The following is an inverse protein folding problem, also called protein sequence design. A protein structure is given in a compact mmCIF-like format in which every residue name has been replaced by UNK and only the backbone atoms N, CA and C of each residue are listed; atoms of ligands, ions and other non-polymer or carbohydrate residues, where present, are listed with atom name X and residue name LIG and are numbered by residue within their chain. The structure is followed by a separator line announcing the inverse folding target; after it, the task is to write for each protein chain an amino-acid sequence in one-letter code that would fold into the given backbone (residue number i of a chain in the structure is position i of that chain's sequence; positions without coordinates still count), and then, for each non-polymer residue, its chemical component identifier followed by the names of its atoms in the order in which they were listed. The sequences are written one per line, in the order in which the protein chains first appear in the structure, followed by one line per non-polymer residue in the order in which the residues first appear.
data_IF_729883297439
#
_entry.id   IF_729883297439
#
_cell.length_a   1.000
_cell.length_b   1.000
_cell.length_c   1.000
_cell.angle_alpha   90.00
_cell.angle_beta   90.00
_cell.angle_gamma   90.00
#
_symmetry.space_group_name_H-M   'P 1'
#
loop_
_entity.id
_entity.type
_entity.pdbx_description
1 polymer ?
#
# COMPACT_ATOMS: atom_id res chain seq x y z
N UNK A 1 -17.22 4.76 16.98
CA UNK A 1 -16.46 4.86 15.75
C UNK A 1 -15.78 4.15 14.98
N UNK A 2 -16.53 3.08 14.41
CA UNK A 2 -16.15 1.62 14.53
C UNK A 2 -14.31 1.94 13.72
N UNK A 3 -13.15 1.36 14.24
CA UNK A 3 -11.89 1.12 13.68
C UNK A 3 -12.37 0.36 12.52
N UNK A 4 -11.99 0.00 11.17
CA UNK A 4 -11.89 -0.70 10.06
C UNK A 4 -10.64 -1.04 10.69
N UNK A 5 -10.45 -2.39 10.67
CA UNK A 5 -8.98 -2.98 10.55
C UNK A 5 -8.45 -2.98 9.25
N UNK A 6 -7.00 -2.84 9.88
CA UNK A 6 -6.06 -2.64 9.11
C UNK A 6 -5.88 -3.62 7.45
N UNK A 7 -6.15 -4.32 6.78
CA UNK A 7 -6.01 -4.87 5.97
C UNK A 7 -4.74 -5.66 6.12
N UNK A 8 -4.53 -6.46 6.90
CA UNK A 8 -3.10 -7.66 6.97
C UNK A 8 -2.94 -7.97 5.32
N UNK A 9 -2.60 -8.07 4.43
CA UNK A 9 -1.95 -9.13 3.19
C UNK A 9 -1.10 -9.61 3.98
N UNK A 10 -1.09 -11.41 4.46
CA UNK A 10 -0.48 -12.26 5.00
C UNK A 10 0.02 -13.13 3.65
N UNK A 11 1.73 -12.16 3.60
CA UNK A 11 2.18 -13.56 2.88
C UNK A 11 2.17 -14.88 3.16
N UNK A 12 1.70 -15.83 2.82
CA UNK A 12 1.92 -16.96 2.73
C UNK A 12 3.12 -17.90 2.73
N UNK A 13 3.30 -18.48 3.43
CA UNK A 13 4.43 -19.44 3.63
C UNK A 13 4.60 -20.65 3.22
N UNK A 14 4.65 -21.01 2.12
CA UNK A 14 4.61 -23.09 1.62
C UNK A 14 4.60 -23.67 2.83
N UNK A 15 3.82 -24.45 2.87
CA UNK A 15 3.51 -25.58 3.26
C UNK A 15 2.57 -26.98 2.96
N UNK A 16 2.70 -28.00 2.36
CA UNK A 16 1.75 -28.95 1.92
C UNK A 16 1.48 -29.73 2.58
N UNK A 17 -0.02 -29.96 2.53
CA UNK A 17 -1.11 -31.41 2.33
C UNK A 17 -1.97 -31.40 2.18
N UNK A 18 -2.05 -32.34 0.72
CA UNK A 18 -3.42 -33.36 0.28
C UNK A 18 -4.85 -32.95 -0.06
N UNK A 19 -4.77 -32.96 -1.12
CA UNK A 19 -6.39 -33.76 -1.06
C UNK A 19 -7.78 -33.73 -0.67
N UNK A 20 -8.48 -32.97 -1.52
CA UNK A 20 -9.75 -33.92 -2.00
C UNK A 20 -10.51 -33.28 -3.25
N UNK A 21 -10.08 -34.08 -4.10
CA UNK A 21 -10.93 -34.19 -5.42
C UNK A 21 -12.66 -33.63 -5.61
N UNK A 22 -13.25 -32.59 -6.32
CA UNK A 22 -14.21 -32.78 -6.66
C UNK A 22 -14.48 -32.35 -8.00
N UNK A 23 -15.12 -33.17 -8.95
CA UNK A 23 -15.27 -33.31 -10.38
C UNK A 23 -15.82 -31.60 -10.87
N UNK A 24 -15.25 -31.17 -11.56
CA UNK A 24 -15.05 -30.68 -12.95
C UNK A 24 -16.71 -29.42 -13.53
N UNK A 25 -16.11 -28.51 -13.54
CA UNK A 25 -17.38 -27.73 -14.62
C UNK A 25 -16.85 -26.46 -15.31
N UNK A 26 -16.21 -26.71 -16.22
CA UNK A 26 -15.46 -25.93 -16.90
C UNK A 26 -16.21 -24.58 -17.19
N UNK A 27 -15.62 -23.41 -16.62
CA UNK A 27 -15.99 -22.12 -17.02
C UNK A 27 -14.47 -21.09 -17.00
N UNK A 28 -14.09 -20.63 -18.17
CA UNK A 28 -12.63 -19.96 -17.77
C UNK A 28 -12.67 -19.53 -16.77
N UNK A 29 -11.76 -20.09 -15.99
CA UNK A 29 -11.19 -19.30 -14.51
C UNK A 29 -10.41 -18.54 -15.22
N UNK A 30 -10.43 -17.31 -14.95
CA UNK A 30 -9.31 -16.10 -15.25
C UNK A 30 -8.46 -16.79 -13.88
N UNK A 31 -7.10 -17.25 -14.29
CA UNK A 31 -6.24 -17.89 -13.05
C UNK A 31 -6.38 -16.71 -12.13
N UNK A 32 -6.53 -16.76 -10.53
CA UNK A 32 -6.40 -15.99 -9.41
C UNK A 32 -4.74 -15.64 -9.02
N UNK A 33 -4.31 -15.60 -10.63
CA UNK A 33 -2.98 -14.58 -10.33
C UNK A 33 -2.86 -13.53 -9.46
N UNK A 34 -2.16 -13.01 -8.76
CA UNK A 34 -2.00 -12.13 -8.04
C UNK A 34 -1.52 -10.68 -8.85
N UNK A 35 -2.29 -9.86 -8.82
CA UNK A 35 -1.96 -8.95 -9.59
C UNK A 35 -0.85 -7.88 -9.79
N UNK A 36 -0.12 -8.47 -8.51
CA UNK A 36 1.14 -8.02 -8.20
C UNK A 36 2.40 -8.75 -8.24
N UNK A 37 2.28 -9.78 -8.93
CA UNK A 37 3.04 -11.00 -8.67
C UNK A 37 4.38 -10.95 -9.43
N UNK A 38 4.07 -10.21 -10.41
CA UNK A 38 5.28 -9.96 -11.11
C UNK A 38 6.17 -7.96 -10.85
N UNK A 39 5.28 -7.64 -9.92
CA UNK A 39 5.61 -6.28 -9.60
C UNK A 39 7.10 -5.96 -8.34
N UNK A 40 7.88 -5.15 -8.71
CA UNK A 40 8.81 -4.92 -8.11
C UNK A 40 8.48 -3.99 -6.77
N UNK A 41 7.45 -4.57 -5.84
CA UNK A 41 7.51 -3.27 -5.24
C UNK A 41 8.56 -3.57 -3.85
N UNK A 42 8.30 -2.20 -3.58
CA UNK A 42 9.42 -1.76 -2.44
C UNK A 42 8.60 -1.98 -0.76
N UNK A 43 9.27 -2.03 0.25
CA UNK A 43 8.87 -2.30 1.10
C UNK A 43 8.05 -0.69 1.92
N UNK A 44 7.23 -1.51 2.52
CA UNK A 44 6.29 -0.46 2.84
C UNK A 44 6.23 -0.22 4.41
N UNK A 45 7.64 -0.57 4.83
CA UNK A 45 7.93 -0.54 6.64
C UNK A 45 8.18 1.21 6.40
N UNK A 46 8.28 2.36 5.38
CA UNK A 46 8.38 3.87 6.09
C UNK A 46 6.63 4.20 6.29
N UNK A 47 5.89 3.93 5.59
CA UNK A 47 4.56 4.26 5.66
C UNK A 47 4.31 3.45 7.01
N UNK A 48 4.43 2.37 7.30
CA UNK A 48 3.70 1.38 8.57
C UNK A 48 4.54 2.30 9.97
N UNK A 49 5.59 3.06 10.08
CA UNK A 49 6.40 3.47 10.70
C UNK A 49 5.95 4.88 10.99
N UNK A 50 5.45 5.54 10.07
CA UNK A 50 4.75 6.77 10.07
C UNK A 50 3.49 7.04 10.60
N UNK A 51 2.73 5.17 10.05
CA UNK A 51 1.51 5.35 10.43
C UNK A 51 1.28 5.25 12.07
N UNK A 52 2.48 4.51 12.14
CA UNK A 52 2.90 4.23 14.27
C UNK A 52 2.82 5.66 15.02
N UNK A 53 3.53 6.76 14.61
CA UNK A 53 3.35 7.82 14.84
C UNK A 53 2.52 8.82 14.86
N UNK A 54 1.13 8.10 14.17
CA UNK A 54 -0.02 9.08 14.09
C UNK A 54 -0.18 10.11 12.99
N UNK A 55 -1.23 11.26 13.72
CA UNK A 55 -1.17 12.39 12.80
C UNK A 55 -0.30 13.07 13.17
N UNK A 56 0.08 14.35 12.20
CA UNK A 56 0.91 15.26 12.44
C UNK A 56 0.52 16.65 12.04
N UNK A 57 1.31 17.68 12.53
CA UNK A 57 0.60 19.21 12.02
C UNK A 57 1.55 19.00 10.27
N UNK A 58 0.58 20.02 9.69
CA UNK A 58 1.30 20.61 8.49
C UNK A 58 2.30 21.47 8.57
N UNK A 59 3.42 21.79 8.57
CA UNK A 59 4.08 22.60 8.21
C UNK A 59 3.74 24.41 7.62
N UNK A 60 2.93 24.26 6.75
CA UNK A 60 2.32 25.23 6.12
C UNK A 60 1.13 25.64 6.86
N UNK A 61 0.15 25.04 7.20
CA UNK A 61 -1.21 25.32 7.78
C UNK A 61 -1.56 24.69 8.93
N UNK A 62 -0.38 23.94 10.07
CA UNK A 62 -0.90 23.93 11.18
C UNK A 62 -1.88 22.52 10.94
N UNK A 63 -2.75 22.32 10.40
CA UNK A 63 -4.06 21.18 10.28
C UNK A 63 -3.25 19.70 10.67
N UNK A 64 -4.23 18.89 10.75
CA UNK A 64 -3.84 17.47 11.51
C UNK A 64 -3.84 16.58 10.06
N UNK A 65 -3.02 16.12 9.82
CA UNK A 65 -2.75 15.12 8.95
C UNK A 65 -1.91 14.03 8.67
N UNK A 66 -2.53 12.48 7.88
CA UNK A 66 -1.68 11.28 8.59
C UNK A 66 0.21 11.50 7.82
N UNK A 67 -0.16 11.60 6.65
CA UNK A 67 1.04 11.25 5.43
C UNK A 67 1.36 13.13 4.40
N UNK A 68 0.20 13.61 4.22
CA UNK A 68 0.39 14.83 3.38
C UNK A 68 -1.20 15.35 3.49
N UNK A 69 -0.50 16.75 3.26
CA UNK A 69 -1.56 17.83 3.21
C UNK A 69 -2.07 18.35 1.77
N UNK A 70 -3.29 17.89 1.72
CA UNK A 70 -4.29 17.27 0.25
C UNK A 70 -4.35 19.44 0.05
N UNK A 71 -4.18 19.92 1.39
CA UNK A 71 -4.41 21.68 0.79
C UNK A 71 -3.54 22.67 0.53
N UNK A 72 -2.00 21.95 1.30
CA UNK A 72 -0.65 22.63 1.10
C UNK A 72 -0.01 22.32 -0.16
N UNK A 73 -0.06 21.04 -0.47
CA UNK A 73 0.36 19.98 -1.16
C UNK A 73 1.68 19.60 -0.76
N UNK A 74 1.98 19.38 0.16
CA UNK A 74 3.19 18.85 1.04
C UNK A 74 3.23 17.68 1.76
N UNK A 75 4.34 17.03 2.06
CA UNK A 75 4.04 15.87 3.43
C UNK A 75 4.35 16.70 4.66
N UNK A 76 4.07 16.09 5.47
CA UNK A 76 3.85 16.09 6.90
C UNK A 76 5.10 16.09 7.38
N UNK A 77 5.46 16.68 8.82
CA UNK A 77 7.03 16.00 9.35
C UNK A 77 7.49 14.94 9.63
N UNK A 78 6.53 13.87 10.02
CA UNK A 78 6.60 12.57 10.02
C UNK A 78 7.39 12.01 8.88
N UNK A 79 6.76 11.93 7.57
CA UNK A 79 7.09 11.55 6.57
C UNK A 79 8.67 11.84 6.14
N UNK A 80 9.75 10.96 5.57
CA UNK A 80 10.83 11.13 5.59
C UNK A 80 10.40 11.19 3.84
N UNK A 81 10.85 12.58 3.18
CA UNK A 81 10.88 13.47 1.78
C UNK A 81 11.89 12.71 1.19
N UNK A 82 12.99 12.43 1.98
CA UNK A 82 14.18 12.00 0.97
C UNK A 82 13.56 10.40 0.34
N UNK A 83 12.63 9.44 1.14
CA UNK A 83 11.93 8.23 0.74
C UNK A 83 10.88 8.22 -0.38
N UNK A 84 10.64 9.36 -0.83
CA UNK A 84 9.83 9.44 -2.11
C UNK A 84 10.35 9.73 -3.40
N UNK A 85 10.27 8.49 -4.02
CA UNK A 85 10.57 8.46 -5.45
C UNK A 85 10.19 9.79 -5.84
N UNK A 86 11.05 10.23 -6.59
CA UNK A 86 11.81 10.82 -7.96
C UNK A 86 11.54 9.86 -9.28
N UNK A 87 9.82 10.24 -9.84
CA UNK A 87 9.64 9.44 -11.09
C UNK A 87 9.62 10.40 -12.37
N UNK A 88 10.10 10.02 -13.75
CA UNK A 88 10.11 10.95 -14.74
C UNK A 88 9.35 10.18 -15.30
N UNK A 89 8.26 10.71 -16.15
CA UNK A 89 7.08 10.17 -16.86
C UNK A 89 7.06 10.16 -17.83
N UNK A 90 6.68 8.57 -18.64
CA UNK A 90 7.29 8.57 -19.88
C UNK A 90 6.62 9.64 -20.87
N UNK A 91 6.06 10.53 -20.57
CA UNK A 91 5.23 11.70 -21.15
C UNK A 91 4.81 12.99 -20.63
N UNK A 92 4.73 14.29 -21.27
CA UNK A 92 4.58 15.19 -20.52
C UNK A 92 3.41 15.45 -20.22
N UNK A 93 3.19 15.58 -19.01
CA UNK A 93 1.63 16.71 -19.19
C UNK A 93 1.77 17.66 -19.21
N UNK A 94 0.58 18.25 -19.69
CA UNK A 94 0.06 19.49 -20.27
C UNK A 94 -0.71 20.18 -19.15
#
# INVERSE_FOLDING_TARGET
MSLNPPIFLKRSEENNSKFVETKQSQTTSIASEDPLQNLCLASQEVLQKAQQSGRSKCLKCGGSRMFYCYTCYVPVENVPIEQIPLVKLPLKID
#
